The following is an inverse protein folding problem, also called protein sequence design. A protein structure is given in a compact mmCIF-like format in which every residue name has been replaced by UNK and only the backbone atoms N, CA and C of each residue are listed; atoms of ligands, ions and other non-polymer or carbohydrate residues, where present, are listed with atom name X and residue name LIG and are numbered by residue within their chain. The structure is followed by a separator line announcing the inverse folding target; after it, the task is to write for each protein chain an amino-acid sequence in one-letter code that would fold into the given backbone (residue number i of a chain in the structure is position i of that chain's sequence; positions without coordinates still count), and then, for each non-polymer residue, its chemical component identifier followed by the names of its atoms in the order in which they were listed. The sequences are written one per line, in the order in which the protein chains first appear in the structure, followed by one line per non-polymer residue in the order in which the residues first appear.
data_IF_614425025369
#
_entry.id   IF_614425025369
#
_cell.length_a   1.000
_cell.length_b   1.000
_cell.length_c   1.000
_cell.angle_alpha   90.00
_cell.angle_beta   90.00
_cell.angle_gamma   90.00
#
_symmetry.space_group_name_H-M   'P 1'
#
loop_
_entity.id
_entity.type
_entity.pdbx_description
1 polymer ?
#
# COMPACT_ATOMS: atom_id res chain seq x y z
N UNK A 1 -12.43 -38.32 -53.76
CA UNK A 1 -13.66 -38.87 -53.26
C UNK A 1 -14.33 -37.33 -52.68
N UNK A 2 -14.56 -36.76 -54.11
CA UNK A 2 -16.27 -37.05 -54.71
C UNK A 2 -17.28 -37.35 -53.75
N UNK A 3 -18.05 -36.52 -54.06
CA UNK A 3 -19.08 -35.71 -54.53
C UNK A 3 -19.84 -34.81 -53.73
N UNK A 4 -20.41 -33.64 -53.64
CA UNK A 4 -20.96 -32.71 -54.18
C UNK A 4 -22.83 -33.44 -54.01
N UNK A 5 -24.34 -33.43 -53.64
CA UNK A 5 -24.97 -32.53 -54.65
C UNK A 5 -26.01 -33.10 -54.03
N UNK A 6 -26.81 -31.49 -53.62
CA UNK A 6 -27.55 -30.28 -53.91
C UNK A 6 -28.95 -31.45 -54.40
N UNK A 7 -30.06 -31.26 -54.48
CA UNK A 7 -31.41 -30.37 -55.22
C UNK A 7 -32.19 -32.25 -55.29
N UNK A 8 -33.79 -32.02 -55.05
CA UNK A 8 -34.83 -31.18 -55.52
C UNK A 8 -36.47 -31.51 -54.86
N UNK A 9 -37.24 -30.57 -54.74
CA UNK A 9 -38.41 -30.60 -54.64
C UNK A 9 -39.26 -31.66 -54.61
N UNK A 10 -40.56 -31.60 -53.85
CA UNK A 10 -41.84 -31.86 -54.30
C UNK A 10 -42.84 -30.75 -53.29
N UNK A 11 -43.37 -30.15 -53.48
CA UNK A 11 -44.84 -29.20 -53.67
C UNK A 11 -46.04 -30.52 -52.64
N UNK A 12 -46.47 -29.68 -51.89
CA UNK A 12 -48.16 -29.25 -51.68
C UNK A 12 -48.77 -28.27 -50.93
N UNK A 13 -49.63 -27.85 -51.80
CA UNK A 13 -50.16 -26.64 -51.52
C UNK A 13 -51.45 -26.85 -50.78
N UNK A 14 -52.06 -26.67 -49.98
CA UNK A 14 -53.22 -26.74 -49.22
C UNK A 14 -53.41 -25.11 -48.70
N UNK A 15 -54.59 -24.57 -49.20
CA UNK A 15 -54.56 -23.17 -48.43
C UNK A 15 -56.27 -23.31 -47.57
N UNK A 16 -56.03 -22.74 -46.78
CA UNK A 16 -57.40 -22.54 -45.91
C UNK A 16 -57.14 -21.21 -44.96
N UNK A 17 -57.65 -20.02 -45.37
CA UNK A 17 -58.00 -18.60 -45.49
C UNK A 17 -59.45 -18.56 -44.56
N UNK A 18 -58.96 -18.20 -43.04
CA UNK A 18 -59.96 -17.76 -42.00
C UNK A 18 -59.58 -17.09 -40.69
N UNK A 19 -60.03 -15.74 -40.70
CA UNK A 19 -60.19 -14.98 -39.99
C UNK A 19 -58.40 -13.77 -39.39
N UNK A 20 -58.18 -13.00 -39.88
CA UNK A 20 -57.58 -11.86 -39.27
C UNK A 20 -58.36 -11.37 -38.15
N UNK A 21 -57.46 -11.45 -37.23
CA UNK A 21 -57.64 -10.82 -35.49
C UNK A 21 -56.53 -9.66 -35.52
N UNK A 22 -57.45 -8.38 -34.89
CA UNK A 22 -56.65 -7.12 -34.93
C UNK A 22 -55.35 -7.57 -33.99
N UNK A 23 -54.08 -8.07 -34.34
CA UNK A 23 -53.05 -8.25 -33.34
C UNK A 23 -53.28 -6.90 -32.66
N UNK A 24 -53.05 -6.85 -31.06
CA UNK A 24 -53.14 -5.77 -30.81
C UNK A 24 -51.27 -5.89 -29.99
N UNK A 25 -50.81 -4.87 -30.57
CA UNK A 25 -49.50 -4.59 -30.18
C UNK A 25 -49.43 -3.91 -28.67
N UNK A 26 -49.12 -4.70 -27.95
CA UNK A 26 -49.09 -4.85 -26.58
C UNK A 26 -47.61 -4.35 -26.20
N UNK A 27 -47.17 -2.47 -26.52
CA UNK A 27 -45.96 -2.20 -26.29
C UNK A 27 -45.57 -2.87 -24.93
N UNK A 28 -44.72 -3.73 -25.10
CA UNK A 28 -44.19 -4.37 -23.68
C UNK A 28 -43.23 -3.40 -23.70
N UNK A 29 -43.35 -2.54 -22.19
CA UNK A 29 -42.67 -1.18 -21.71
C UNK A 29 -40.97 -2.10 -21.35
N UNK A 30 -40.06 -2.14 -22.16
CA UNK A 30 -38.75 -2.30 -21.53
C UNK A 30 -38.44 -1.80 -19.96
N UNK A 31 -38.80 -2.90 -19.41
CA UNK A 31 -38.65 -2.25 -17.98
C UNK A 31 -36.93 -1.36 -18.05
N UNK A 32 -36.84 -0.43 -17.40
CA UNK A 32 -35.71 -0.20 -17.21
C UNK A 32 -35.02 -0.99 -16.54
N UNK A 33 -33.21 -1.10 -16.93
CA UNK A 33 -32.43 -2.00 -16.17
C UNK A 33 -32.14 -1.26 -15.29
N UNK A 34 -32.03 -2.27 -13.92
CA UNK A 34 -31.60 -1.02 -13.02
C UNK A 34 -30.31 -0.10 -12.90
N UNK A 35 -30.36 1.29 -13.16
CA UNK A 35 -29.64 2.27 -13.06
C UNK A 35 -28.76 1.83 -12.03
N UNK A 36 -27.31 1.64 -12.05
CA UNK A 36 -26.43 1.38 -11.36
C UNK A 36 -25.91 2.41 -10.68
N UNK A 37 -26.77 2.31 -8.86
CA UNK A 37 -26.88 3.33 -7.92
C UNK A 37 -25.54 3.87 -8.21
N UNK A 38 -26.01 5.09 -8.44
CA UNK A 38 -25.32 6.39 -8.47
C UNK A 38 -24.18 6.76 -7.36
N UNK A 39 -22.99 6.89 -7.85
CA UNK A 39 -22.04 7.51 -6.88
C UNK A 39 -22.26 7.74 -5.58
N UNK A 40 -22.43 7.21 -4.41
CA UNK A 40 -22.49 7.65 -3.04
C UNK A 40 -21.42 9.25 -2.50
N UNK A 41 -20.25 9.11 -3.16
CA UNK A 41 -19.43 10.25 -3.37
C UNK A 41 -19.20 10.50 -4.67
N UNK A 42 -19.52 12.17 -4.91
CA UNK A 42 -19.25 12.91 -5.85
C UNK A 42 -17.88 13.00 -6.89
N UNK A 43 -17.16 13.33 -5.42
CA UNK A 43 -16.08 13.58 -5.41
C UNK A 43 -15.19 13.16 -4.20
N UNK A 44 -13.85 12.62 -4.15
CA UNK A 44 -13.04 12.30 -3.40
C UNK A 44 -11.69 13.09 -3.56
N UNK A 45 -10.95 13.25 -2.74
CA UNK A 45 -10.23 13.38 -2.37
C UNK A 45 -9.68 12.50 -1.62
N UNK A 46 -8.10 12.19 -2.17
CA UNK A 46 -7.16 11.31 -1.87
C UNK A 46 -5.84 12.14 -1.31
N UNK A 47 -5.55 12.79 -0.20
CA UNK A 47 -4.05 13.37 0.11
C UNK A 47 -3.22 12.12 0.54
N UNK A 48 -1.83 12.15 -0.12
CA UNK A 48 -0.87 11.00 0.04
C UNK A 48 0.16 11.71 0.83
N UNK A 49 0.83 11.70 1.66
CA UNK A 49 1.89 12.31 2.61
C UNK A 49 3.35 11.83 2.27
N UNK A 50 3.20 11.42 1.08
CA UNK A 50 4.25 10.53 0.43
C UNK A 50 4.51 11.68 -1.23
N UNK A 51 5.94 11.53 -1.69
CA UNK A 51 6.23 11.58 -2.98
C UNK A 51 5.25 10.18 -4.06
N UNK A 52 5.36 11.24 -5.06
CA UNK A 52 4.25 10.28 -6.49
C UNK A 52 5.50 8.86 -6.50
N UNK A 53 5.29 7.80 -6.35
CA UNK A 53 5.75 5.81 -6.58
C UNK A 53 5.76 5.31 -5.54
N UNK A 54 5.85 6.26 -3.94
CA UNK A 54 6.03 5.30 -3.01
C UNK A 54 5.07 4.90 -2.74
N UNK A 55 4.99 3.90 -1.27
CA UNK A 55 3.74 2.92 -1.17
C UNK A 55 2.90 3.26 -0.50
N UNK A 56 2.69 4.62 -0.17
CA UNK A 56 1.07 5.12 0.35
C UNK A 56 0.67 5.83 -0.99
N UNK A 57 1.92 5.86 -1.93
CA UNK A 57 1.00 6.34 -3.31
C UNK A 57 0.63 5.78 -3.82
N UNK A 58 0.93 4.49 -4.33
CA UNK A 58 0.56 3.26 -5.22
C UNK A 58 -0.49 3.04 -4.08
N UNK A 59 -0.68 2.78 -3.03
CA UNK A 59 -1.92 2.08 -2.14
C UNK A 59 -3.00 3.00 -2.48
N UNK A 60 -2.71 4.47 -2.15
CA UNK A 60 -3.62 5.47 -2.64
C UNK A 60 -4.48 5.40 -3.99
N UNK A 61 -3.70 5.56 -4.70
CA UNK A 61 -4.29 5.30 -6.36
C UNK A 61 -4.84 4.14 -6.80
N UNK A 62 -4.25 2.74 -5.99
CA UNK A 62 -5.02 1.30 -5.93
C UNK A 62 -6.73 1.41 -5.48
N UNK A 63 -6.35 2.53 -4.26
CA UNK A 63 -7.48 2.01 -3.57
C UNK A 63 -9.08 3.38 -4.43
N UNK A 64 -8.14 4.22 -4.54
CA UNK A 64 -9.50 5.05 -5.35
C UNK A 64 -9.61 4.56 -6.74
N UNK A 65 -8.74 3.71 -7.46
CA UNK A 65 -9.10 2.96 -8.97
C UNK A 65 -10.43 2.18 -7.93
N UNK A 66 -9.99 1.60 -7.35
CA UNK A 66 -10.78 0.77 -6.77
C UNK A 66 -12.44 0.87 -5.67
N UNK A 67 -12.41 2.32 -5.53
CA UNK A 67 -13.45 2.94 -5.08
C UNK A 67 -14.63 3.70 -6.63
N UNK A 68 -13.61 4.02 -7.50
CA UNK A 68 -14.34 3.96 -8.68
C UNK A 68 -15.30 2.90 -9.48
N UNK A 69 -14.36 1.55 -9.21
CA UNK A 69 -14.74 0.17 -10.17
C UNK A 69 -15.76 -0.01 -9.22
N UNK A 70 -16.00 0.70 -8.29
CA UNK A 70 -17.21 -0.20 -7.47
C UNK A 70 -18.00 0.94 -7.56
N UNK A 71 -17.91 1.62 -8.18
CA UNK A 71 -19.39 3.11 -8.22
C UNK A 71 -19.28 3.58 -6.67
N UNK A 72 -18.27 3.71 -5.56
CA UNK A 72 -18.46 4.22 -4.64
C UNK A 72 -17.99 5.82 -4.76
N UNK A 73 -17.44 5.82 -5.70
CA UNK A 73 -16.83 7.18 -5.94
C UNK A 73 -17.28 7.46 -7.93
N UNK A 74 -17.55 8.73 -7.71
CA UNK A 74 -17.58 8.98 -9.08
C UNK A 74 -16.26 9.95 -9.81
N UNK A 75 -15.54 10.16 -8.79
CA UNK A 75 -14.26 11.42 -9.68
C UNK A 75 -13.35 11.00 -8.31
N UNK A 76 -11.95 10.85 -8.63
CA UNK A 76 -10.41 10.76 -7.15
C UNK A 76 -10.22 11.96 -7.94
N UNK A 77 -9.66 12.83 -6.96
CA UNK A 77 -8.38 13.35 -6.87
C UNK A 77 -7.49 13.11 -5.83
N UNK A 78 -5.74 13.41 -6.81
CA UNK A 78 -4.82 12.94 -5.68
C UNK A 78 -3.98 14.10 -5.29
N UNK A 79 -3.44 13.92 -4.07
CA UNK A 79 -2.80 15.35 -3.31
C UNK A 79 -1.74 15.11 -2.60
N UNK A 80 -0.17 14.66 -3.08
CA UNK A 80 0.82 14.29 -2.88
C UNK A 80 1.82 15.56 -2.18
N UNK A 81 2.14 14.91 -0.83
CA UNK A 81 2.40 15.79 -0.03
C UNK A 81 3.74 15.10 1.07
N UNK A 82 4.87 15.21 0.47
CA UNK A 82 6.08 14.70 0.66
C UNK A 82 6.70 14.98 1.60
N UNK A 83 7.52 14.75 2.51
CA UNK A 83 8.37 15.12 3.50
C UNK A 83 7.93 14.44 4.83
N UNK A 84 9.53 13.99 5.63
CA UNK A 84 9.61 14.05 6.85
C UNK A 84 8.70 12.55 7.59
N UNK A 85 8.82 12.11 6.46
CA UNK A 85 7.87 10.41 7.09
C UNK A 85 6.16 10.72 6.88
N UNK A 86 5.91 11.35 6.43
CA UNK A 86 4.45 12.12 6.17
C UNK A 86 3.76 12.94 7.06
N UNK A 87 5.06 13.75 8.26
CA UNK A 87 4.32 14.83 9.43
C UNK A 87 3.76 16.04 8.63
N UNK A 88 4.84 16.34 7.51
CA UNK A 88 4.42 17.63 6.67
C UNK A 88 3.29 17.42 6.11
N UNK A 89 2.75 16.15 5.27
CA UNK A 89 1.20 16.24 4.81
C UNK A 89 0.31 15.82 6.01
N UNK A 90 0.34 15.35 6.83
CA UNK A 90 -0.54 15.26 7.95
C UNK A 90 -0.78 16.87 8.73
N UNK A 91 0.22 17.89 9.00
CA UNK A 91 0.16 18.73 9.30
C UNK A 91 -0.53 19.91 7.58
N UNK A 92 -0.68 19.71 7.02
CA UNK A 92 -1.15 20.08 6.05
C UNK A 92 -2.72 19.71 5.93
N UNK A 93 -3.39 18.49 6.15
CA UNK A 93 -4.27 17.84 5.82
C UNK A 93 -4.90 18.36 7.62
N UNK A 94 -4.89 18.52 8.71
CA UNK A 94 -5.35 19.03 9.46
C UNK A 94 -5.71 20.32 9.64
N UNK A 95 -4.38 21.46 8.80
CA UNK A 95 -4.82 22.75 8.52
C UNK A 95 -5.80 22.80 7.92
N UNK A 96 -6.25 21.96 6.51
CA UNK A 96 -6.84 22.37 5.68
C UNK A 96 -7.98 21.60 5.35
N UNK A 97 -8.34 20.03 6.11
CA UNK A 97 -9.29 19.21 5.91
C UNK A 97 -9.52 18.44 6.89
N UNK A 98 -9.63 18.64 7.86
CA UNK A 98 -10.14 18.53 9.43
C UNK A 98 -11.62 18.25 9.25
N UNK A 99 -12.29 18.85 8.54
CA UNK A 99 -13.86 19.12 8.63
C UNK A 99 -14.26 18.78 7.04
N UNK A 100 -13.56 18.53 6.18
CA UNK A 100 -13.90 17.86 4.87
C UNK A 100 -14.31 16.82 4.83
N UNK A 101 -15.74 16.97 4.09
CA UNK A 101 -15.90 15.21 4.09
C UNK A 101 -16.25 14.39 2.82
N UNK A 102 -15.34 14.93 2.02
CA UNK A 102 -14.95 14.41 0.75
C UNK A 102 -12.90 14.32 0.42
N UNK A 103 -12.12 14.45 1.61
CA UNK A 103 -11.11 14.41 2.00
C UNK A 103 -10.88 13.05 2.82
N UNK A 104 -9.90 11.87 2.33
CA UNK A 104 -9.46 10.93 3.18
C UNK A 104 -7.77 11.39 2.92
N UNK A 105 -6.85 10.56 4.28
CA UNK A 105 -5.47 10.65 4.18
C UNK A 105 -5.19 9.04 4.13
N UNK A 106 -4.29 9.07 3.58
CA UNK A 106 -3.17 7.95 3.21
C UNK A 106 -2.11 8.22 4.68
N UNK A 107 -2.26 7.08 5.05
CA UNK A 107 -0.73 6.95 6.63
C UNK A 107 -1.12 5.35 6.63
N UNK A 108 0.05 4.97 7.74
CA UNK A 108 0.52 3.76 7.98
C UNK A 108 1.83 4.06 8.89
N UNK A 109 2.27 2.71 9.24
CA UNK A 109 3.70 2.77 10.41
C UNK A 109 4.69 3.61 9.87
N UNK A 110 5.11 3.76 9.05
CA UNK A 110 5.96 5.06 8.43
C UNK A 110 5.62 6.48 9.41
N UNK A 111 4.51 6.52 9.20
CA UNK A 111 3.54 7.76 10.03
C UNK A 111 3.83 7.61 11.32
N UNK A 112 3.40 6.57 12.06
CA UNK A 112 3.29 6.60 13.53
C UNK A 112 4.92 5.97 13.87
N UNK A 113 5.83 5.95 13.13
CA UNK A 113 7.29 5.70 13.65
C UNK A 113 7.48 7.19 13.71
N UNK A 114 7.50 8.38 12.17
CA UNK A 114 7.96 9.45 12.26
C UNK A 114 7.29 10.26 13.53
N UNK A 115 6.13 10.01 13.87
CA UNK A 115 5.16 11.35 14.89
C UNK A 115 6.30 10.51 16.12
N UNK A 116 6.81 9.18 16.87
CA UNK A 116 7.22 9.14 17.44
C UNK A 116 9.03 9.16 17.70
N UNK A 117 9.52 9.50 16.40
CA UNK A 117 11.09 9.54 16.15
C UNK A 117 11.01 11.33 16.63
N UNK A 118 10.19 11.77 15.80
CA UNK A 118 10.14 13.56 15.40
C UNK A 118 9.85 14.50 16.62
N UNK A 119 8.49 13.73 16.99
CA UNK A 119 7.56 14.58 17.87
C UNK A 119 7.05 15.99 17.51
N UNK A 120 6.55 15.83 16.29
CA UNK A 120 5.96 17.34 15.74
C UNK A 120 4.74 17.83 16.82
N UNK A 121 4.17 19.21 16.39
CA UNK A 121 3.24 19.73 17.08
C UNK A 121 1.77 19.19 16.68
N UNK A 122 1.79 18.56 15.37
CA UNK A 122 0.36 17.81 14.76
C UNK A 122 0.51 16.53 14.63
N UNK A 123 0.27 15.56 15.34
CA UNK A 123 0.00 14.22 14.99
C UNK A 123 -1.19 13.43 14.85
N UNK A 124 -0.95 12.11 14.87
CA UNK A 124 -2.27 11.88 14.22
C UNK A 124 -3.40 11.44 15.57
N UNK A 125 -3.53 12.25 15.91
CA UNK A 125 -4.58 12.57 16.89
C UNK A 125 -5.73 13.27 16.32
N UNK A 126 -5.03 14.10 15.37
CA UNK A 126 -5.92 15.17 14.28
C UNK A 126 -6.67 14.31 13.41
N UNK A 127 -6.82 13.09 13.09
CA UNK A 127 -7.50 12.20 12.35
C UNK A 127 -7.96 10.94 12.90
N UNK A 128 -9.28 10.68 12.16
CA UNK A 128 -10.18 9.50 12.66
C UNK A 128 -9.52 8.60 11.44
N UNK A 129 -9.55 7.41 12.48
CA UNK A 129 -9.29 5.88 11.23
C UNK A 129 -10.00 5.49 10.51
N UNK A 130 -10.02 5.20 9.28
CA UNK A 130 -11.60 4.32 8.52
C UNK A 130 -11.25 2.87 8.68
N UNK A 131 -9.92 2.62 8.34
CA UNK A 131 -9.91 1.29 7.67
C UNK A 131 -8.12 0.82 7.46
N UNK A 132 -7.33 -0.32 8.38
CA UNK A 132 -6.37 -0.64 7.85
C UNK A 132 -6.38 -1.43 6.65
N UNK A 133 -5.72 -1.59 5.12
CA UNK A 133 -5.83 -2.24 3.98
C UNK A 133 -5.38 -3.12 3.36
N UNK A 134 -3.47 -2.89 3.50
CA UNK A 134 -2.75 -4.08 3.56
C UNK A 134 -1.52 -4.10 4.49
N UNK A 135 -0.56 -4.74 4.21
CA UNK A 135 0.57 -5.25 4.73
C UNK A 135 1.64 -5.71 3.79
N UNK A 136 2.67 -5.28 3.77
CA UNK A 136 4.18 -6.25 3.50
C UNK A 136 4.94 -6.48 4.16
N UNK A 137 6.28 -6.40 3.85
CA UNK A 137 7.41 -6.41 4.61
C UNK A 137 8.84 -5.82 3.73
N UNK A 138 9.87 -5.58 4.79
CA UNK A 138 11.13 -4.75 4.15
C UNK A 138 11.65 -6.13 4.06
N UNK A 139 12.51 -5.19 2.78
CA UNK A 139 13.94 -6.42 2.33
C UNK A 139 14.83 -5.25 2.32
N UNK A 140 15.65 -6.07 2.88
CA UNK A 140 17.58 -5.53 2.89
C UNK A 140 18.43 -6.63 1.67
N UNK A 141 18.73 -5.33 0.87
CA UNK A 141 18.89 -5.45 -0.36
C UNK A 141 20.13 -4.94 -0.73
N UNK A 142 21.32 -5.50 -1.37
CA UNK A 142 22.81 -5.15 -2.12
C UNK A 142 22.37 -5.06 -2.81
N UNK A 143 23.76 -4.14 -3.47
CA UNK A 143 24.24 -4.19 -4.78
C UNK A 143 24.59 -5.78 -5.19
N UNK A 144 23.88 -6.09 -6.78
CA UNK A 144 23.82 -7.34 -7.19
C UNK A 144 25.57 -8.11 -6.59
N UNK A 145 26.74 -7.21 -7.65
CA UNK A 145 27.64 -7.86 -7.43
C UNK A 145 28.54 -7.48 -5.64
N UNK A 146 27.77 -7.03 -4.69
CA UNK A 146 28.70 -7.65 -3.47
C UNK A 146 29.41 -7.99 -2.88
N UNK A 147 29.89 -8.73 -2.11
CA UNK A 147 30.55 -9.53 -1.53
C UNK A 147 29.79 -10.02 -0.44
N UNK A 148 28.93 -8.75 -0.07
CA UNK A 148 27.79 -9.43 1.20
C UNK A 148 26.48 -10.43 0.37
N UNK A 149 26.09 -11.61 1.01
CA UNK A 149 25.21 -12.60 0.50
C UNK A 149 24.52 -12.58 1.17
N UNK A 150 24.76 -13.24 2.72
CA UNK A 150 23.05 -12.54 3.62
C UNK A 150 23.47 -11.55 4.94
N UNK A 151 21.95 -11.29 5.24
CA UNK A 151 21.68 -10.61 6.23
C UNK A 151 22.77 -10.91 7.59
N UNK A 152 23.41 -11.88 7.89
CA UNK A 152 24.84 -12.15 8.85
C UNK A 152 26.03 -11.54 8.13
N UNK A 153 26.20 -11.43 6.94
CA UNK A 153 27.23 -10.67 6.85
C UNK A 153 27.17 -8.90 6.77
N UNK A 154 26.07 -8.85 6.52
CA UNK A 154 25.96 -7.24 6.61
C UNK A 154 26.23 -7.04 7.92
N UNK A 155 25.28 -7.42 8.83
CA UNK A 155 25.31 -7.46 10.20
C UNK A 155 26.86 -7.53 10.52
N UNK A 156 27.76 -8.73 9.98
CA UNK A 156 29.08 -8.36 10.32
C UNK A 156 29.95 -7.53 10.24
N UNK A 157 29.04 -6.92 9.04
CA UNK A 157 30.10 -5.43 8.58
C UNK A 157 29.65 -4.12 9.65
N UNK A 158 28.48 -4.42 9.90
CA UNK A 158 27.99 -2.90 10.80
C UNK A 158 28.35 -2.83 11.91
N UNK A 159 28.92 -4.73 12.72
CA UNK A 159 29.69 -4.02 14.21
C UNK A 159 30.79 -4.23 13.73
N UNK A 160 31.98 -4.77 12.55
CA UNK A 160 33.53 -4.33 12.80
C UNK A 160 33.47 -2.85 11.98
N UNK A 161 32.94 -1.98 10.89
CA UNK A 161 32.97 -1.00 10.57
C UNK A 161 31.55 -0.72 10.23
N UNK A 162 30.95 -0.04 11.09
CA UNK A 162 29.67 0.49 11.15
C UNK A 162 30.01 1.91 10.24
N UNK A 163 31.20 2.67 10.73
CA UNK A 163 31.21 4.07 9.80
C UNK A 163 30.62 3.67 8.61
N UNK A 164 31.05 2.88 7.67
CA UNK A 164 31.56 2.78 6.53
C UNK A 164 30.21 1.81 5.98
N UNK A 165 29.63 1.78 6.79
CA UNK A 165 28.37 0.95 6.53
C UNK A 165 26.59 1.55 6.67
N UNK A 166 26.97 2.25 5.92
CA UNK A 166 25.49 3.54 5.43
C UNK A 166 24.17 2.48 5.01
N UNK A 167 23.43 2.42 5.49
CA UNK A 167 22.09 2.04 5.19
C UNK A 167 21.33 2.86 4.74
N UNK A 168 20.83 2.97 3.46
CA UNK A 168 19.59 3.57 2.78
C UNK A 168 18.48 3.14 3.21
N UNK A 169 17.44 3.76 3.15
CA UNK A 169 15.89 3.27 3.50
C UNK A 169 15.36 4.39 3.37
N UNK A 170 13.61 4.21 3.50
CA UNK A 170 12.74 5.03 3.53
C UNK A 170 12.64 6.63 4.47
N UNK A 171 12.17 6.86 4.55
CA UNK A 171 11.87 8.33 5.80
C UNK A 171 12.31 8.17 6.75
N UNK A 172 13.50 9.08 7.60
CA UNK A 172 13.84 8.62 9.20
C UNK A 172 12.74 8.27 9.92
N UNK A 173 12.74 7.53 10.83
CA UNK A 173 11.17 7.08 11.95
C UNK A 173 10.71 6.22 11.14
N UNK A 174 10.19 5.83 10.04
CA UNK A 174 9.78 4.65 9.39
C UNK A 174 10.18 3.24 9.29
N UNK A 175 9.65 2.35 9.19
CA UNK A 175 9.58 1.24 9.10
C UNK A 175 10.78 0.43 8.68
N UNK A 176 11.94 1.34 7.60
CA UNK A 176 12.75 0.68 6.98
C UNK A 176 13.96 1.35 7.78
N UNK A 177 13.56 2.52 8.64
CA UNK A 177 14.64 3.03 10.27
C UNK A 177 14.86 2.27 11.13
N UNK A 178 13.77 1.89 11.59
CA UNK A 178 13.40 0.70 12.78
C UNK A 178 14.26 -0.54 11.95
N UNK A 179 14.10 -1.23 10.81
CA UNK A 179 13.96 -2.51 10.41
C UNK A 179 15.92 -2.44 10.34
N UNK A 180 15.98 -0.88 10.30
CA UNK A 180 18.08 -1.10 9.83
C UNK A 180 18.44 -0.62 11.81
N UNK A 181 17.57 -0.42 12.67
CA UNK A 181 17.71 -0.07 13.73
C UNK A 181 18.08 -1.83 14.35
N UNK A 182 16.90 -2.55 14.38
CA UNK A 182 17.12 -4.14 14.20
C UNK A 182 18.08 -4.39 14.26
N UNK A 183 18.95 -4.85 12.83
CA UNK A 183 19.47 -5.07 12.38
C UNK A 183 21.08 -4.72 12.97
N UNK A 184 21.11 -3.70 13.60
CA UNK A 184 22.26 -2.20 14.05
C UNK A 184 22.32 -3.31 15.48
N UNK A 185 20.89 -3.51 16.64
CA UNK A 185 20.71 -4.25 17.83
C UNK A 185 21.58 -5.90 17.71
N UNK A 186 21.46 -6.40 16.51
CA UNK A 186 22.13 -7.56 16.30
C UNK A 186 23.35 -8.11 15.84
N UNK A 187 23.95 -6.26 15.54
CA UNK A 187 25.27 -5.96 15.37
C UNK A 187 25.96 -5.72 16.29
N UNK A 188 25.34 -4.98 18.00
CA UNK A 188 25.57 -5.68 19.13
C UNK A 188 25.93 -3.74 19.63
N UNK A 189 25.46 -2.81 18.06
CA UNK A 189 25.85 -1.23 18.90
C UNK A 189 24.57 -0.58 18.06
N UNK A 190 23.78 -0.05 18.49
CA UNK A 190 22.67 0.62 18.21
C UNK A 190 22.66 2.43 17.71
N UNK A 191 24.05 2.36 18.33
CA UNK A 191 24.04 4.04 18.52
C UNK A 191 24.98 4.27 17.46
N UNK A 192 26.05 3.28 16.42
CA UNK A 192 26.33 3.52 15.72
C UNK A 192 26.14 3.03 14.30
N UNK A 193 24.90 2.71 13.87
CA UNK A 193 23.68 3.02 13.08
C UNK A 193 23.63 4.36 11.91
N UNK A 194 24.64 4.10 10.82
CA UNK A 194 24.84 5.36 9.87
C UNK A 194 23.70 5.07 9.00
N UNK A 195 22.26 5.40 9.05
CA UNK A 195 21.30 5.60 8.12
C UNK A 195 21.20 6.81 7.30
N UNK A 196 21.00 6.64 6.02
CA UNK A 196 20.34 7.92 5.10
C UNK A 196 19.10 7.74 4.63
N UNK A 197 18.09 8.29 4.97
CA UNK A 197 16.33 8.77 4.78
C UNK A 197 16.46 9.01 3.35
N UNK A 198 15.76 8.80 2.83
CA UNK A 198 15.23 9.03 1.51
C UNK A 198 13.54 9.08 1.28
N UNK A 199 13.15 9.60 0.29
CA UNK A 199 11.63 9.78 0.32
C UNK A 199 10.68 8.62 -0.80
N UNK A 200 11.00 7.67 -1.01
CA UNK A 200 11.36 6.26 -2.03
C UNK A 200 12.34 5.42 -1.83
N UNK A 201 11.83 4.48 -2.05
CA UNK A 201 12.54 3.27 -2.69
C UNK A 201 13.48 3.67 -4.11
N UNK A 202 13.09 4.47 -5.06
CA UNK A 202 13.16 4.57 -6.25
C UNK A 202 15.22 5.24 -5.94
N UNK A 203 15.21 6.32 -4.92
CA UNK A 203 16.00 6.79 -4.74
C UNK A 203 17.36 5.97 -3.46
N UNK A 204 16.89 5.03 -2.95
CA UNK A 204 17.53 3.57 -2.35
C UNK A 204 17.98 3.14 -3.14
N UNK A 205 17.49 2.62 -4.17
CA UNK A 205 18.12 1.60 -5.58
C UNK A 205 19.07 2.48 -5.88
N UNK A 206 19.02 3.56 -6.07
CA UNK A 206 20.28 4.68 -6.76
C UNK A 206 21.43 4.67 -5.63
N UNK A 207 21.00 4.82 -4.54
CA UNK A 207 21.92 4.87 -3.47
C UNK A 207 22.56 3.66 -3.47
N UNK A 208 22.36 2.61 -3.48
CA UNK A 208 22.57 0.99 -3.29
C UNK A 208 23.65 1.03 -5.03
N UNK A 209 23.39 1.15 -5.38
CA UNK A 209 23.56 1.21 -7.08
C UNK A 209 24.99 1.63 -7.66
N UNK A 210 25.05 3.27 -6.73
CA UNK A 210 25.78 3.90 -6.90
C UNK A 210 27.13 3.81 -5.94
N UNK A 211 26.75 3.19 -4.55
CA UNK A 211 28.01 2.83 -3.97
C UNK A 211 27.44 3.82 -2.37
N UNK A 212 26.80 4.47 -2.59
CA UNK A 212 26.61 5.67 -1.78
C UNK A 212 26.28 4.51 -0.85
N UNK A 213 25.43 4.02 -0.74
CA UNK A 213 24.85 2.89 0.22
C UNK A 213 25.48 1.53 0.27
N UNK A 214 25.87 0.97 1.67
CA UNK A 214 26.48 -0.89 1.10
C UNK A 214 25.08 -1.58 1.24
N UNK A 215 23.79 -1.10 1.95
CA UNK A 215 22.89 -2.00 1.93
C UNK A 215 21.56 -0.98 1.60
N UNK A 216 20.09 -1.44 1.28
CA UNK A 216 19.24 -0.60 0.74
C UNK A 216 18.25 -1.37 1.86
N UNK A 217 16.93 -0.66 2.37
CA UNK A 217 15.69 -1.13 3.31
C UNK A 217 14.60 -0.50 2.32
N UNK A 218 13.61 -1.81 1.63
CA UNK A 218 12.22 -0.73 1.54
C UNK A 218 11.48 -1.93 1.09
N UNK A 219 10.33 -1.73 0.72
CA UNK A 219 9.10 -2.59 0.16
C UNK A 219 9.50 -3.79 -1.02
N UNK A 220 9.04 -4.60 -0.62
CA UNK A 220 9.30 -6.03 -2.24
C UNK A 220 8.92 -5.08 -3.06
N UNK A 221 8.12 -4.57 -3.29
CA UNK A 221 7.20 -4.41 -4.57
C UNK A 221 8.75 -2.86 -5.18
N UNK A 222 9.38 -2.20 -4.46
CA UNK A 222 10.20 -1.00 -4.52
C UNK A 222 11.55 -1.59 -5.09
N UNK A 223 11.49 -2.45 -4.66
CA UNK A 223 13.36 -3.66 -5.34
C UNK A 223 12.99 -4.79 -6.58
N UNK A 224 11.83 -4.87 -6.74
CA UNK A 224 11.29 -5.87 -7.81
C UNK A 224 11.93 -6.20 -9.19
N UNK A 225 11.87 -5.02 -9.57
CA UNK A 225 12.72 -4.94 -11.18
C UNK A 225 13.77 -5.03 -10.93
N UNK A 226 14.52 -4.36 -9.70
CA UNK A 226 15.66 -4.64 -9.82
C UNK A 226 16.72 -5.69 -9.25
N UNK A 227 15.94 -6.56 -8.47
CA UNK A 227 16.46 -7.62 -7.74
C UNK A 227 16.15 -8.95 -9.11
N UNK A 228 15.21 -8.65 -10.17
CA UNK A 228 14.66 -9.64 -10.98
C UNK A 228 16.09 -9.33 -12.08
N UNK A 229 16.41 -7.90 -12.37
CA UNK A 229 17.21 -7.48 -13.58
C UNK A 229 18.85 -8.06 -12.91
N UNK A 230 18.76 -8.71 -11.33
CA UNK A 230 20.10 -8.78 -10.97
C UNK A 230 21.16 -7.66 -10.21
N UNK A 231 20.49 -6.65 -10.59
CA UNK A 231 21.40 -5.49 -9.90
C UNK A 231 21.17 -4.93 -8.49
N UNK A 232 20.40 -5.60 -8.21
CA UNK A 232 19.92 -5.99 -6.39
C UNK A 232 20.23 -6.86 -6.21
N UNK A 233 21.10 -7.36 -5.23
CA UNK A 233 20.48 -8.79 -4.07
C UNK A 233 19.88 -8.61 -3.23
N UNK A 234 18.15 -9.12 -2.71
CA UNK A 234 17.52 -9.14 -1.69
C UNK A 234 18.25 -10.16 -0.56
N UNK A 235 18.79 -9.97 0.73
CA UNK A 235 19.92 -10.90 1.29
C UNK A 235 19.18 -11.25 2.81
N UNK A 236 17.70 -10.30 2.52
CA UNK A 236 16.83 -10.65 4.03
C UNK A 236 15.16 -10.00 3.99
N UNK A 237 14.63 -10.37 4.50
CA UNK A 237 12.78 -10.31 4.66
C UNK A 237 12.65 -9.99 6.05
N UNK A 238 11.79 -8.67 6.11
CA UNK A 238 11.64 -8.60 7.84
C UNK A 238 10.34 -9.76 8.16
N UNK A 239 9.74 -10.72 7.66
CA UNK A 239 9.03 -12.02 7.51
C UNK A 239 9.29 -12.50 8.70
N UNK A 240 8.59 -13.48 9.28
CA UNK A 240 9.13 -14.74 10.03
C UNK A 240 9.38 -15.79 8.97
N UNK A 241 8.84 -15.81 7.72
CA UNK A 241 9.25 -16.81 6.86
C UNK A 241 9.86 -16.27 5.59
N UNK A 242 10.52 -16.95 5.01
CA UNK A 242 11.09 -16.30 3.00
C UNK A 242 9.80 -16.06 2.92
N UNK A 243 9.80 -15.05 1.89
CA UNK A 243 8.85 -14.43 1.00
C UNK A 243 9.28 -13.79 -0.34
N UNK A 244 8.23 -14.46 -1.28
CA UNK A 244 8.83 -14.03 -2.53
C UNK A 244 10.62 -14.40 -3.02
N UNK A 245 10.55 -15.87 -2.51
CA UNK A 245 11.87 -16.12 -2.51
C UNK A 245 13.38 -15.56 -1.89
N UNK A 246 12.91 -14.35 -1.01
CA UNK A 246 14.24 -13.59 -0.17
C UNK A 246 14.12 -14.60 1.10
N UNK A 247 15.09 -14.90 1.97
CA UNK A 247 15.09 -15.74 3.06
C UNK A 247 14.92 -14.88 4.22
N UNK A 248 14.29 -14.92 5.10
CA UNK A 248 13.84 -14.57 6.31
C UNK A 248 15.12 -14.14 7.03
N UNK A 249 15.18 -13.18 7.85
CA UNK A 249 16.29 -12.74 8.59
C UNK A 249 16.36 -13.37 9.87
N UNK A 250 14.64 -13.38 9.99
CA UNK A 250 14.63 -14.51 11.56
C UNK A 250 15.39 -16.00 11.34
N UNK A 251 15.35 -16.65 9.96
CA UNK A 251 15.76 -17.68 9.91
C UNK A 251 17.41 -17.49 9.84
N UNK A 252 17.86 -16.52 9.73
CA UNK A 252 19.67 -16.00 9.95
C UNK A 252 19.69 -15.75 11.05
N UNK A 253 19.13 -15.52 12.11
CA UNK A 253 19.39 -15.14 13.50
C UNK A 253 18.85 -13.91 13.70
N UNK A 254 18.09 -13.28 13.14
CA UNK A 254 18.09 -11.69 14.10
C UNK A 254 16.13 -12.08 14.17
N UNK A 255 16.08 -11.80 15.37
CA UNK A 255 14.25 -11.69 15.90
C UNK A 255 13.50 -10.56 15.23
N UNK A 256 12.91 -10.93 14.14
CA UNK A 256 12.59 -10.00 13.61
C UNK A 256 11.32 -10.04 12.60
N UNK A 257 10.29 -9.65 13.03
CA UNK A 257 9.09 -9.51 12.24
C UNK A 257 8.11 -8.38 12.50
N UNK A 258 8.64 -7.57 11.66
CA UNK A 258 8.04 -6.41 11.16
C UNK A 258 7.07 -6.24 9.87
N UNK A 259 6.11 -5.62 10.00
CA UNK A 259 5.15 -5.50 8.38
C UNK A 259 4.71 -4.26 8.43
N UNK A 260 5.36 -3.58 7.46
CA UNK A 260 4.89 -2.26 7.33
C UNK A 260 2.81 -2.26 6.55
N UNK A 261 2.44 -1.86 7.61
CA UNK A 261 0.91 -1.73 7.20
C UNK A 261 0.42 -0.40 6.93
N UNK A 262 -0.38 -0.41 6.09
CA UNK A 262 -1.00 0.84 5.26
C UNK A 262 -2.59 0.82 5.43
N UNK A 263 -2.82 1.72 6.18
CA UNK A 263 -4.62 2.74 6.14
C UNK A 263 -4.86 3.72 5.85
N UNK A 264 -6.36 3.60 5.87
CA UNK A 264 -7.11 5.16 5.13
C UNK A 264 -7.75 5.62 6.52
N UNK A 265 -7.11 7.26 6.46
CA UNK A 265 -8.09 8.15 7.79
C UNK A 265 -8.64 9.23 7.01
N UNK A 266 -9.42 10.21 7.80
CA UNK A 266 -10.27 11.26 7.60
C UNK A 266 -9.89 12.27 8.73
N UNK A 267 -10.35 13.23 8.52
CA UNK A 267 -10.37 14.45 9.21
C UNK A 267 -10.99 13.75 10.58
N UNK A 268 -10.98 14.38 11.77
CA UNK A 268 -11.33 14.18 13.22
C UNK A 268 -12.44 14.99 13.48
N UNK A 269 -12.75 16.26 12.74
CA UNK A 269 -14.63 16.72 12.57
C UNK A 269 -14.88 16.48 11.68
N UNK A 270 -14.75 15.69 10.69
CA UNK A 270 -15.73 14.54 10.32
C UNK A 270 -16.91 14.29 10.42
N UNK A 271 -17.81 14.47 10.62
CA UNK A 271 -19.39 13.91 11.22
C UNK A 271 -19.28 12.45 11.34
N UNK A 272 -19.63 11.66 12.24
CA UNK A 272 -19.48 10.45 12.10
C UNK A 272 -20.43 9.61 11.33
N UNK A 273 -21.26 9.83 10.94
CA UNK A 273 -22.43 9.46 9.32
C UNK A 273 -21.72 9.95 8.50
N UNK A 274 -20.66 10.52 8.07
CA UNK A 274 -20.32 11.19 7.08
C UNK A 274 -18.75 10.06 6.80
N UNK A 275 -18.36 9.89 8.31
CA UNK A 275 -16.90 8.28 8.40
C UNK A 275 -17.87 7.46 8.14
N UNK A 276 -19.20 6.96 8.23
CA UNK A 276 -19.65 5.53 8.15
C UNK A 276 -19.56 5.70 6.60
N UNK A 277 -20.18 6.66 5.47
CA UNK A 277 -20.22 6.63 4.33
C UNK A 277 -18.83 6.64 3.43
N UNK A 278 -17.71 6.90 3.64
CA UNK A 278 -16.53 7.01 3.86
C UNK A 278 -16.10 5.00 3.97
N UNK A 279 -16.00 4.61 4.87
CA UNK A 279 -16.02 3.37 5.62
C UNK A 279 -16.70 2.59 4.42
N UNK A 280 -17.49 2.88 4.28
CA UNK A 280 -17.98 1.93 3.08
C UNK A 280 -17.90 1.93 1.54
N UNK A 281 -17.95 2.78 1.58
CA UNK A 281 -16.59 3.70 -0.10
C UNK A 281 -15.38 2.74 0.32
N UNK A 282 -14.63 2.61 1.10
CA UNK A 282 -13.52 1.78 1.21
C UNK A 282 -13.98 0.35 1.24
N UNK A 283 -14.88 -0.14 2.20
CA UNK A 283 -15.56 -1.45 1.84
C UNK A 283 -15.38 -1.79 1.21
N UNK A 284 -16.03 -1.59 -0.11
CA UNK A 284 -16.97 -1.46 -1.63
C UNK A 284 -15.57 -1.65 -2.44
N UNK A 285 -14.71 -0.89 -1.98
CA UNK A 285 -13.66 -0.76 -2.93
C UNK A 285 -12.72 -1.81 -2.70
N UNK A 286 -12.57 -2.65 -1.74
CA UNK A 286 -11.89 -3.56 -0.96
C UNK A 286 -12.51 -5.11 -1.32
N UNK A 287 -13.68 -5.04 -1.42
CA UNK A 287 -14.30 -6.18 -2.21
C UNK A 287 -14.18 -6.35 -3.79
N UNK A 288 -13.86 -5.19 -4.72
CA UNK A 288 -13.41 -5.43 -6.13
C UNK A 288 -12.44 -5.95 -6.79
N UNK A 289 -12.30 -6.68 -7.59
CA UNK A 289 -11.54 -7.50 -8.62
C UNK A 289 -9.87 -6.39 -8.54
N UNK A 290 -10.67 -4.83 -8.95
CA UNK A 290 -9.37 -4.13 -9.25
C UNK A 290 -8.52 -3.40 -7.88
N UNK A 291 -9.33 -3.89 -6.57
CA UNK A 291 -8.38 -4.31 -5.34
C UNK A 291 -7.55 -5.41 -6.00
N UNK A 292 -8.34 -6.36 -5.59
CA UNK A 292 -7.00 -8.21 -5.32
C UNK A 292 -6.43 -7.46 -6.71
N UNK A 293 -6.31 -7.36 -8.06
CA UNK A 293 -5.27 -7.23 -8.92
C UNK A 293 -4.50 -6.39 -8.58
N UNK A 294 -4.38 -5.04 -7.55
CA UNK A 294 -3.55 -3.95 -7.33
C UNK A 294 -2.73 -5.02 -6.17
N UNK A 295 -3.80 -5.50 -5.27
CA UNK A 295 -2.82 -6.16 -4.02
C UNK A 295 -1.53 -7.45 -4.88
N UNK A 296 -2.38 -8.22 -5.79
CA UNK A 296 -1.32 -9.28 -6.76
C UNK A 296 -0.29 -8.50 -7.21
N UNK A 297 -0.40 -7.20 -8.05
CA UNK A 297 0.72 -6.56 -8.26
C UNK A 297 1.96 -5.82 -7.87
N UNK A 298 1.23 -5.54 -6.71
CA UNK A 298 2.23 -4.91 -5.41
C UNK A 298 2.90 -5.93 -4.45
N UNK A 299 2.55 -6.93 -4.41
CA UNK A 299 2.49 -8.44 -3.23
C UNK A 299 2.64 -7.75 -2.22
N UNK A 300 1.39 -7.05 -2.08
CA UNK A 300 0.78 -6.94 -0.80
C UNK A 300 -0.32 -7.47 -0.53
N UNK A 301 -0.36 -8.13 0.94
CA UNK A 301 -1.45 -8.76 1.57
C UNK A 301 -2.61 -8.00 1.80
N UNK A 302 -3.43 -8.32 1.87
CA UNK A 302 -5.06 -7.73 2.46
C UNK A 302 -4.75 -7.93 4.28
N UNK A 303 -4.69 -6.96 4.64
CA UNK A 303 -5.00 -7.12 6.09
C UNK A 303 -5.99 -6.24 6.68
N UNK A 304 -7.19 -6.46 6.35
CA UNK A 304 -8.48 -5.54 6.82
C UNK A 304 -8.59 -5.43 8.40
N UNK A 305 -8.76 -4.42 8.63
CA UNK A 305 -9.28 -4.17 10.37
C UNK A 305 -9.90 -2.40 9.97
N UNK A 306 -10.98 -2.75 10.96
CA UNK A 306 -12.02 -1.31 10.88
C UNK A 306 -12.27 -1.19 12.20
N UNK A 307 -13.27 -0.02 12.60
CA UNK A 307 -13.49 0.47 13.79
C UNK A 307 -12.78 -0.32 15.08
N UNK A 308 -13.03 -0.44 16.52
CA UNK A 308 -12.01 -0.78 17.90
C UNK A 308 -11.13 -1.24 16.90
N UNK A 309 -11.21 -2.35 16.75
CA UNK A 309 -9.96 -3.41 16.46
C UNK A 309 -8.62 -2.79 15.69
N UNK A 310 -9.12 -1.82 14.59
CA UNK A 310 -8.16 -0.98 14.25
C UNK A 310 -7.83 0.63 15.17
N UNK A 311 -8.48 0.71 16.06
CA UNK A 311 -8.43 1.58 16.78
C UNK A 311 -7.66 1.25 17.91
N UNK A 312 -7.42 -0.13 18.13
CA UNK A 312 -6.74 -0.88 19.36
C UNK A 312 -5.28 -1.24 19.08
N UNK A 313 -5.32 -1.76 17.88
CA UNK A 313 -3.93 -1.86 17.03
C UNK A 313 -3.26 -0.49 16.57
N UNK A 314 -4.14 0.73 16.37
CA UNK A 314 -3.26 1.54 16.12
C UNK A 314 -2.65 2.50 17.64
N UNK A 315 -3.43 2.43 18.82
CA UNK A 315 -3.07 2.41 19.99
C UNK A 315 -1.93 2.01 20.39
N UNK A 316 -1.63 0.42 20.21
CA UNK A 316 -0.91 -0.63 20.16
C UNK A 316 0.62 0.17 19.78
N UNK A 317 0.18 0.16 18.35
CA UNK A 317 1.57 0.27 17.93
C UNK A 317 2.38 1.81 17.98
N UNK A 318 1.22 2.92 18.23
CA UNK A 318 1.86 4.21 18.51
C UNK A 318 2.80 4.15 19.85
N UNK A 319 2.39 3.23 20.61
CA UNK A 319 3.20 2.96 21.90
C UNK A 319 4.29 2.26 21.52
N UNK A 320 4.17 1.32 20.38
CA UNK A 320 5.36 0.44 20.16
C UNK A 320 6.62 0.85 19.57
N UNK A 321 5.95 2.09 18.92
CA UNK A 321 6.66 2.85 17.90
C UNK A 321 8.00 3.85 18.75
N UNK A 322 7.18 4.45 19.90
CA UNK A 322 7.89 5.11 20.81
C UNK A 322 8.63 4.37 21.59
N UNK A 323 8.40 3.15 21.95
CA UNK A 323 9.74 2.33 22.44
C UNK A 323 10.62 1.75 21.34
N UNK A 324 10.31 1.20 20.29
CA UNK A 324 11.01 0.89 19.36
C UNK A 324 12.05 2.36 19.13
N UNK A 325 12.02 3.12 18.69
CA UNK A 325 12.73 4.77 18.22
C UNK A 325 13.54 4.65 19.81
N UNK A 326 13.27 4.86 20.61
CA UNK A 326 13.82 4.95 21.97
C UNK A 326 15.21 3.78 22.05
N UNK A 327 14.77 2.68 22.25
CA UNK A 327 15.08 1.46 22.32
C UNK A 327 16.25 0.73 21.19
N UNK A 328 16.08 1.51 19.97
CA UNK A 328 17.00 1.37 19.29
C UNK A 328 18.15 2.41 18.53
N UNK A 329 17.39 3.20 19.42
CA UNK A 329 18.03 4.73 19.62
C UNK A 329 18.19 5.74 18.05
N UNK A 330 17.30 6.10 17.49
CA UNK A 330 17.03 5.87 16.22
C UNK A 330 17.01 8.00 16.37
N UNK A 331 17.33 8.19 15.04
CA UNK A 331 18.07 9.72 15.28
C UNK A 331 17.26 10.26 13.79
N UNK A 332 16.94 10.88 13.64
CA UNK A 332 15.81 11.99 12.45
C UNK A 332 16.94 12.24 11.65
#
# INVERSE_FOLDING_TARGET
MVDSTRRIFNTWLAATAAAMAPASVLAQAAKPAPSAPAAAIPRLRIVIPANEGGGWDQTGRALGAAMTAAGAVAQVEYENIGGKGGTIGLARYAEKYDADPNAVLMSGMVMVGAVALQKPAVDMSRIAPLARLTSDYEVVAVKGDSPIVTAKDLIAKMRTDPANTVIAGGSAGGVDHMFAGILSRAAGNTSALVYQPFAGGAQVVSAVESGKAVAGISGYSEFSEQIASGKLRAIGVSSKNAFMGVPSVRQQGVDADLANWRGVFTGKAVPVQRQAVLLDAVRRAVATDTWQKGLKRSNWDSYWMEGKDFQGFLELDQSMAGILTYILKLKS
#
